data_IF_680254239650
#
_entry.id   IF_680254239650
#
_cell.length_a   1.000
_cell.length_b   1.000
_cell.length_c   1.000
_cell.angle_alpha   90.00
_cell.angle_beta   90.00
_cell.angle_gamma   90.00
#
_symmetry.space_group_name_H-M   'P 1'
#
loop_
_entity.id
_entity.type
_entity.pdbx_description
1 polymer ?
#
# COMPACT_ATOMS: atom_id res chain seq x y z
N UNK A 1 -3.02 7.71 -5.45
CA UNK A 1 -1.82 6.68 -5.63
C UNK A 1 -0.81 6.45 -6.59
N UNK A 2 0.03 6.07 -6.82
CA UNK A 2 0.26 5.98 -8.43
C UNK A 2 -0.29 5.11 -9.30
N UNK A 3 -0.09 5.72 -10.81
CA UNK A 3 -1.41 4.93 -11.81
C UNK A 3 -0.34 3.93 -12.11
N UNK A 4 -0.86 2.59 -12.18
CA UNK A 4 -0.53 1.36 -12.42
C UNK A 4 0.58 0.41 -11.91
N UNK A 5 0.69 1.46 -9.92
CA UNK A 5 1.03 0.60 -9.10
C UNK A 5 -0.03 -0.78 -8.43
N UNK A 6 0.36 -1.92 -7.92
CA UNK A 6 -0.06 -2.89 -7.35
C UNK A 6 -1.51 -2.10 -6.51
N UNK A 7 -1.60 -1.36 -5.77
CA UNK A 7 -2.36 -0.53 -5.19
C UNK A 7 -3.42 -0.27 -5.52
N UNK A 8 -3.12 0.94 -6.74
CA UNK A 8 -4.25 1.39 -7.53
C UNK A 8 -5.10 0.61 -8.43
N UNK A 9 -4.67 -0.69 -8.66
CA UNK A 9 -5.13 -1.90 -9.13
C UNK A 9 -5.99 -2.65 -8.39
N UNK A 10 -5.56 -2.83 -6.87
CA UNK A 10 -6.52 -3.73 -5.94
C UNK A 10 -7.57 -2.80 -5.68
N UNK A 11 -7.48 -1.59 -5.46
CA UNK A 11 -8.69 -0.34 -5.02
C UNK A 11 -9.43 0.10 -6.42
N UNK A 12 -8.88 -0.36 -7.72
CA UNK A 12 -9.59 0.05 -8.51
C UNK A 12 -9.69 1.59 -9.29
N UNK A 13 -9.06 2.45 -8.44
CA UNK A 13 -9.03 3.89 -8.57
C UNK A 13 -7.18 4.68 -8.00
N UNK A 14 -7.40 5.51 -8.77
CA UNK A 14 -5.90 6.19 -7.90
C UNK A 14 -6.24 7.26 -6.91
N UNK A 15 -7.35 7.26 -6.71
CA UNK A 15 -8.02 8.26 -4.96
C UNK A 15 -8.24 7.61 -4.14
N UNK A 16 -7.99 7.77 -2.49
CA UNK A 16 -8.81 6.69 -1.58
C UNK A 16 -8.60 7.79 -0.43
N UNK A 17 -9.27 7.35 0.47
CA UNK A 17 -9.35 7.67 1.51
C UNK A 17 -9.28 6.59 2.79
N UNK A 18 -8.60 7.28 3.80
CA UNK A 18 -8.51 5.88 4.86
C UNK A 18 -8.27 6.37 5.95
N UNK A 19 -7.96 5.42 7.36
CA UNK A 19 -8.12 5.91 8.68
C UNK A 19 -6.90 6.08 9.12
N UNK A 20 -6.24 6.72 9.99
CA UNK A 20 -4.70 7.24 10.56
C UNK A 20 -5.13 6.95 12.02
N UNK A 21 -3.96 6.32 12.52
CA UNK A 21 -3.79 6.95 13.90
C UNK A 21 -2.02 6.36 14.35
N UNK A 22 -1.44 7.44 13.99
CA UNK A 22 0.27 7.45 13.49
C UNK A 22 0.75 8.89 14.45
N UNK A 23 2.09 8.87 14.51
CA UNK A 23 2.60 10.22 14.74
C UNK A 23 3.85 10.29 13.92
N UNK A 24 4.42 9.33 13.57
CA UNK A 24 6.06 9.31 13.15
C UNK A 24 5.10 9.23 11.26
N UNK A 25 6.26 9.70 11.05
CA UNK A 25 6.04 9.33 9.25
C UNK A 25 6.74 9.23 8.73
N UNK A 26 7.41 8.67 7.60
CA UNK A 26 8.25 8.62 6.40
C UNK A 26 9.43 10.09 6.34
N UNK A 27 10.61 9.94 6.82
CA UNK A 27 11.70 10.98 6.68
C UNK A 27 11.77 11.21 5.00
N UNK A 28 11.08 12.03 4.60
CA UNK A 28 11.73 11.95 3.12
C UNK A 28 12.87 12.30 2.67
N UNK A 29 13.92 13.08 3.41
CA UNK A 29 15.74 12.68 3.01
C UNK A 29 15.80 11.28 2.80
N UNK A 30 15.12 10.34 3.24
CA UNK A 30 15.66 8.65 2.59
C UNK A 30 14.60 8.05 1.60
N UNK A 31 14.18 9.21 0.94
CA UNK A 31 13.26 8.67 -0.01
C UNK A 31 13.83 8.21 -1.76
N UNK A 32 15.10 8.84 -2.20
CA UNK A 32 15.66 8.63 -3.15
C UNK A 32 16.53 7.18 -2.79
N UNK A 33 17.28 7.35 -1.33
CA UNK A 33 18.15 6.43 -1.05
C UNK A 33 16.77 5.13 -1.03
N UNK A 34 16.00 4.96 -0.70
CA UNK A 34 15.00 3.62 -0.86
C UNK A 34 14.22 3.38 -2.30
N UNK A 35 14.01 4.41 -2.71
CA UNK A 35 13.50 4.07 -4.38
C UNK A 35 14.97 3.19 -5.14
N UNK A 36 16.09 4.25 -4.66
CA UNK A 36 17.58 3.46 -5.69
C UNK A 36 17.57 1.88 -5.23
N UNK A 37 16.68 1.45 -3.61
CA UNK A 37 17.17 0.07 -3.76
C UNK A 37 15.90 -0.71 -3.67
N UNK A 38 14.97 0.04 -4.71
CA UNK A 38 14.32 -1.05 -5.09
C UNK A 38 12.43 -0.87 -4.43
N UNK A 39 12.53 -0.12 -3.58
CA UNK A 39 11.23 0.40 -2.26
C UNK A 39 10.24 1.48 -3.83
N UNK A 40 9.23 1.03 -4.08
CA UNK A 40 8.80 1.73 -4.51
C UNK A 40 7.46 3.07 -3.94
N UNK A 41 7.15 4.12 -4.08
CA UNK A 41 6.21 4.65 -3.37
C UNK A 41 5.20 5.17 -3.77
N UNK A 42 3.98 4.22 -3.62
CA UNK A 42 2.77 4.22 -4.49
C UNK A 42 1.55 4.88 -4.10
N UNK A 43 2.03 5.30 -2.99
CA UNK A 43 0.47 6.08 -2.60
C UNK A 43 1.38 7.76 -1.36
N UNK A 44 0.67 8.31 -1.98
CA UNK A 44 0.93 9.90 -1.46
C UNK A 44 -0.01 10.92 -1.06
N UNK A 45 0.06 11.48 0.02
CA UNK A 45 -1.01 12.80 0.42
C UNK A 45 -0.15 13.80 -0.59
N UNK A 46 -0.95 14.49 -1.38
CA UNK A 46 0.06 15.31 -1.95
C UNK A 46 -0.28 16.59 -1.03
N UNK A 47 -1.69 16.75 -0.54
CA UNK A 47 -1.72 18.21 0.52
C UNK A 47 -0.65 18.04 1.65
N UNK A 48 0.06 17.15 2.16
CA UNK A 48 1.14 17.14 3.22
C UNK A 48 2.45 16.61 3.17
N UNK A 49 2.76 15.99 1.83
CA UNK A 49 3.82 15.52 0.96
C UNK A 49 4.53 14.52 2.31
N UNK A 50 3.31 13.35 2.26
CA UNK A 50 3.40 12.39 3.13
C UNK A 50 3.43 11.42 2.31
N UNK A 51 4.42 10.17 2.41
CA UNK A 51 4.23 8.77 2.00
C UNK A 51 2.88 7.53 2.55
N UNK A 52 2.48 7.10 2.01
CA UNK A 52 1.04 6.73 2.73
C UNK A 52 1.23 5.28 1.92
N UNK A 53 1.94 4.90 1.06
CA UNK A 53 2.05 3.17 0.77
C UNK A 53 3.10 3.08 -0.02
N UNK A 54 4.01 1.89 0.47
CA UNK A 54 5.35 1.64 -0.29
C UNK A 54 5.12 0.23 -0.38
N UNK A 55 5.71 -0.19 -1.60
CA UNK A 55 5.65 -1.20 -2.65
C UNK A 55 7.53 -2.12 -2.64
N UNK A 56 7.18 -3.05 -3.04
CA UNK A 56 8.60 -4.01 -3.41
C UNK A 56 8.20 -4.81 -4.35
N UNK A 57 8.57 -4.18 -5.89
CA UNK A 57 8.22 -5.01 -7.39
C UNK A 57 8.41 -5.91 -7.45
N UNK A 58 9.87 -6.88 -6.80
CA UNK A 58 10.22 -7.74 -6.83
C UNK A 58 10.44 -8.67 -5.77
N UNK A 59 8.84 -8.20 -5.62
CA UNK A 59 8.02 -9.61 -4.73
C UNK A 59 6.83 -9.69 -5.06
N UNK A 60 6.53 -11.15 -5.41
CA UNK A 60 5.40 -11.64 -5.28
C UNK A 60 4.73 -10.61 -4.76
N UNK A 61 4.24 -10.60 -3.42
CA UNK A 61 3.00 -9.64 -3.31
C UNK A 61 4.07 -9.23 -1.90
N UNK A 62 4.29 -7.38 -2.26
CA UNK A 62 4.35 -6.77 -0.42
C UNK A 62 3.93 -5.47 -0.63
N UNK A 63 3.01 -5.02 0.31
CA UNK A 63 2.15 -3.66 0.17
C UNK A 63 2.51 -3.27 1.83
N UNK A 64 2.95 -1.93 2.02
CA UNK A 64 3.16 -1.20 3.11
C UNK A 64 2.48 -0.31 3.39
N UNK A 65 1.50 -0.22 4.32
CA UNK A 65 0.40 1.39 4.44
C UNK A 65 0.76 1.98 5.92
N UNK A 66 0.55 3.23 6.19
CA UNK A 66 0.06 3.84 7.09
C UNK A 66 -0.74 3.54 7.87
N UNK A 67 -1.44 4.19 6.92
CA UNK A 67 -3.15 4.11 7.46
C UNK A 67 -3.97 2.45 7.79
N UNK A 68 -4.70 2.51 8.37
CA UNK A 68 -5.25 0.94 9.19
C UNK A 68 -6.43 0.40 8.04
N UNK A 69 -6.64 0.17 7.11
CA UNK A 69 -7.32 -0.60 6.08
C UNK A 69 -8.19 -1.47 6.86
N UNK A 70 -7.63 -1.85 8.32
CA UNK A 70 -8.91 -2.99 8.82
C UNK A 70 -9.99 -2.25 9.81
N UNK A 71 -10.19 -0.74 9.93
CA UNK A 71 -11.02 0.12 10.10
C UNK A 71 -12.34 0.17 8.89
N UNK A 72 -11.99 -0.32 7.66
CA UNK A 72 -12.90 0.00 7.16
C UNK A 72 -13.18 -1.27 6.35
N UNK A 73 -13.09 -2.44 6.99
CA UNK A 73 -13.00 -3.63 6.50
C UNK A 73 -14.34 -4.35 6.98
N UNK A 74 -15.05 -5.06 6.46
CA UNK A 74 -16.54 -5.70 6.76
C UNK A 74 -16.65 -7.16 6.79
N UNK A 75 -17.37 -7.92 6.90
CA UNK A 75 -17.72 -9.01 6.20
C UNK A 75 -18.32 -9.25 5.37
N UNK A 76 -19.00 -8.57 4.89
CA UNK A 76 -19.52 -8.51 3.69
C UNK A 76 -19.27 -7.68 2.77
N UNK A 77 -18.26 -6.99 2.87
CA UNK A 77 -17.23 -5.80 2.40
C UNK A 77 -16.14 -5.90 2.56
N UNK A 78 -15.10 -6.93 2.20
CA UNK A 78 -13.63 -7.07 2.46
C UNK A 78 -13.27 -6.10 1.72
N UNK A 79 -12.53 -5.54 2.71
CA UNK A 79 -11.40 -4.41 2.53
C UNK A 79 -10.76 -4.76 1.26
N UNK A 80 -10.06 -4.27 0.32
CA UNK A 80 -9.69 -4.80 -1.16
C UNK A 80 -7.85 -5.23 -1.11
N UNK A 81 -7.34 -4.66 -0.41
CA UNK A 81 -5.98 -4.75 0.19
C UNK A 81 -5.93 -6.44 0.72
N UNK A 82 -6.58 -6.89 2.00
CA UNK A 82 -6.87 -8.18 2.50
C UNK A 82 -7.40 -9.40 1.59
N UNK A 83 -8.09 -8.44 0.56
CA UNK A 83 -8.30 -9.94 -0.21
C UNK A 83 -7.26 -10.12 -1.25
N UNK A 84 -6.67 -8.43 -1.78
CA UNK A 84 -5.50 -9.15 -2.51
C UNK A 84 -4.17 -9.96 -2.08
N UNK A 85 -3.89 -9.72 -0.28
CA UNK A 85 -3.16 -10.09 -0.04
C UNK A 85 -3.56 -11.70 -0.08
N UNK A 86 -4.56 -11.63 0.45
CA UNK A 86 -5.16 -13.54 0.97
C UNK A 86 -4.88 -14.16 -0.21
N UNK A 87 -5.59 -14.17 -1.47
CA UNK A 87 -5.33 -14.10 -3.23
C UNK A 87 -4.00 -14.25 -3.05
N UNK A 88 -3.00 -13.26 -3.10
CA UNK A 88 -1.53 -14.06 -3.25
C UNK A 88 -1.23 -14.53 -2.37
N UNK A 89 -1.75 -14.84 -1.02
CA UNK A 89 -1.09 -16.15 0.10
C UNK A 89 -1.30 -17.73 -0.41
N UNK A 90 -2.57 -17.66 -0.67
CA UNK A 90 -2.98 -18.89 -1.62
C UNK A 90 -2.29 -18.95 -2.75
N UNK A 91 -1.77 -18.24 -3.58
CA UNK A 91 -1.24 -18.38 -4.90
C UNK A 91 0.46 -19.24 -4.78
N UNK A 92 0.96 -18.27 -3.72
CA UNK A 92 2.39 -18.73 -3.14
C UNK A 92 2.23 -19.90 -1.71
N UNK A 93 1.09 -20.85 -1.48
CA UNK A 93 1.47 -21.19 -0.65
C UNK A 93 1.50 -22.72 -1.75
N UNK A 94 2.84 -23.64 -1.48
CA UNK A 94 2.94 -24.47 -2.09
C UNK A 94 2.46 -25.61 -1.56
N UNK A 95 1.73 -25.88 -1.99
CA UNK A 95 0.49 -27.63 -1.89
C UNK A 95 1.25 -28.17 -3.17
#
# INVERSE_FOLDING_TARGET
LVKGSRVARIYGTTEISERHRHRYEFNNKYRSMFEKKGLSLSGECEDRNLIEIIEISDHPWFVGVQFHPEFKSKPLDPHPLFVSFIKASIVNSSF
#
